data_IF_880052255412
#
_entry.id   IF_880052255412
#
_cell.length_a   1.000
_cell.length_b   1.000
_cell.length_c   1.000
_cell.angle_alpha   90.00
_cell.angle_beta   90.00
_cell.angle_gamma   90.00
#
_symmetry.space_group_name_H-M   'P 1'
#
loop_
_entity.id
_entity.type
_entity.pdbx_description
1 polymer ?
#
# COMPACT_ATOMS: atom_id res chain seq x y z
N UNK A 1 11.25 -25.31 10.97
CA UNK A 1 12.29 -25.07 10.61
C UNK A 1 11.85 -23.13 11.03
N UNK A 2 12.64 -22.95 12.12
CA UNK A 2 12.62 -21.40 12.18
C UNK A 2 13.02 -20.64 10.68
N UNK A 3 11.98 -19.82 10.29
CA UNK A 3 11.94 -18.55 9.43
C UNK A 3 12.82 -18.02 9.73
N UNK A 4 13.78 -17.82 8.59
CA UNK A 4 14.98 -16.94 9.08
C UNK A 4 14.37 -15.25 8.90
N UNK A 5 15.18 -14.37 8.80
CA UNK A 5 14.92 -13.24 8.75
C UNK A 5 13.96 -12.82 7.43
N UNK A 6 13.34 -12.35 7.41
CA UNK A 6 12.19 -11.76 5.84
C UNK A 6 13.15 -11.45 5.19
N UNK A 7 13.67 -11.81 4.11
CA UNK A 7 14.82 -11.73 3.16
C UNK A 7 14.33 -10.23 1.82
N UNK A 8 13.68 -8.79 2.58
CA UNK A 8 13.22 -8.13 1.38
C UNK A 8 14.12 -7.70 -0.01
N UNK A 9 15.52 -8.18 0.07
CA UNK A 9 16.46 -7.80 -0.68
C UNK A 9 17.33 -6.87 0.25
N UNK A 10 18.27 -5.78 -0.68
CA UNK A 10 18.97 -5.56 -0.06
C UNK A 10 18.48 -3.82 0.65
N UNK A 11 19.11 -3.48 1.56
CA UNK A 11 18.20 -2.65 2.03
C UNK A 11 18.71 -1.02 2.31
N UNK A 12 18.24 0.35 1.80
CA UNK A 12 18.96 1.22 1.97
C UNK A 12 17.92 2.30 2.67
N UNK A 13 18.38 3.79 2.98
CA UNK A 13 17.46 4.79 3.64
C UNK A 13 18.02 5.73 2.66
N UNK A 14 16.65 6.26 2.00
CA UNK A 14 17.12 7.54 1.17
C UNK A 14 16.37 8.64 1.92
N UNK A 15 17.15 9.74 1.95
CA UNK A 15 16.78 11.29 2.62
C UNK A 15 16.59 12.04 1.25
N UNK A 16 14.54 12.03 1.66
CA UNK A 16 13.99 13.21 1.02
C UNK A 16 13.55 14.52 1.87
N UNK A 17 13.18 15.44 1.21
CA UNK A 17 12.57 16.38 2.00
C UNK A 17 11.73 15.80 3.20
N UNK A 18 11.31 15.60 3.16
CA UNK A 18 9.80 15.40 4.24
C UNK A 18 9.94 14.18 4.96
N UNK A 19 10.71 13.10 4.35
CA UNK A 19 10.68 12.23 5.16
C UNK A 19 12.13 11.30 4.54
N UNK A 20 12.83 10.45 5.28
CA UNK A 20 13.58 9.53 5.34
C UNK A 20 12.52 8.15 4.97
N UNK A 21 12.74 7.43 3.70
CA UNK A 21 12.51 6.42 3.29
C UNK A 21 13.48 4.85 3.78
N UNK A 22 12.95 4.06 3.95
CA UNK A 22 13.58 2.59 4.20
C UNK A 22 13.22 1.92 2.21
N UNK A 23 14.23 2.11 1.63
CA UNK A 23 13.53 0.79 0.85
C UNK A 23 14.27 -0.51 0.32
N UNK A 24 13.71 -1.53 0.05
CA UNK A 24 14.78 -2.78 -0.38
C UNK A 24 14.55 -3.21 -1.87
N UNK A 25 15.59 -3.09 -2.29
CA UNK A 25 16.01 -3.40 -3.17
C UNK A 25 16.52 -5.16 -3.92
N UNK A 26 15.76 -5.76 -4.84
CA UNK A 26 15.73 -7.11 -5.19
C UNK A 26 15.70 -7.22 -7.01
N UNK A 27 16.01 -8.39 -7.44
CA UNK A 27 16.23 -8.84 -9.36
C UNK A 27 17.06 -7.91 -9.56
N UNK A 28 16.76 -7.99 -11.17
CA UNK A 28 17.81 -7.56 -12.07
C UNK A 28 18.17 -5.85 -11.71
N UNK A 29 19.07 -5.16 -11.66
CA UNK A 29 19.16 -3.55 -11.75
C UNK A 29 18.93 -2.81 -12.78
N UNK A 30 19.12 -3.90 -14.02
CA UNK A 30 18.32 -3.43 -15.33
C UNK A 30 17.25 -3.72 -15.86
N UNK A 31 16.16 -4.43 -14.86
CA UNK A 31 15.04 -4.60 -15.20
C UNK A 31 13.87 -3.97 -15.26
N UNK A 32 12.78 -4.06 -16.01
CA UNK A 32 11.53 -2.90 -15.71
C UNK A 32 11.64 -2.59 -14.52
N UNK A 33 11.56 -1.59 -14.04
CA UNK A 33 11.63 -0.76 -12.07
C UNK A 33 9.78 -1.18 -12.08
N UNK A 34 9.78 -1.68 -10.90
CA UNK A 34 8.37 -1.77 -9.96
C UNK A 34 8.16 -1.75 -8.86
N UNK A 35 8.10 -0.71 -8.57
CA UNK A 35 7.49 -0.05 -7.01
C UNK A 35 6.49 -0.88 -6.35
N UNK A 36 6.48 -1.21 -4.56
CA UNK A 36 5.68 -1.71 -4.04
C UNK A 36 5.54 -1.14 -2.95
N UNK A 37 3.99 -0.47 -2.79
CA UNK A 37 3.87 0.26 -1.39
C UNK A 37 2.75 -0.34 -0.55
N UNK A 38 2.87 -0.44 0.08
CA UNK A 38 2.34 -1.06 1.80
C UNK A 38 0.88 -0.18 1.61
N UNK A 39 0.46 -1.22 3.03
CA UNK A 39 -1.28 -0.30 3.58
C UNK A 39 -1.09 0.20 4.77
N UNK A 40 -2.15 0.83 5.27
CA UNK A 40 -1.95 0.95 6.89
C UNK A 40 -1.85 0.23 8.15
N UNK A 41 -0.99 0.13 8.74
CA UNK A 41 -0.55 -0.67 9.94
C UNK A 41 0.31 -1.45 10.00
N UNK A 42 1.02 -1.52 8.44
CA UNK A 42 1.81 -2.78 7.09
C UNK A 42 3.01 -2.05 7.06
N UNK A 43 4.32 -2.85 6.56
CA UNK A 43 5.35 -2.28 6.13
C UNK A 43 5.59 -3.12 4.36
N UNK A 44 6.64 -3.11 3.89
CA UNK A 44 7.19 -3.87 3.07
C UNK A 44 6.77 -5.07 2.92
N UNK A 45 6.83 -5.99 4.33
CA UNK A 45 6.72 -7.18 5.23
C UNK A 45 5.31 -7.94 4.05
N UNK A 46 4.43 -7.00 3.97
CA UNK A 46 3.67 -7.84 3.14
C UNK A 46 3.58 -8.37 1.58
N UNK A 47 4.58 -7.87 0.85
CA UNK A 47 5.00 -7.83 -0.36
C UNK A 47 5.63 -9.46 -0.05
N UNK A 48 6.10 -10.37 1.28
CA UNK A 48 7.10 -10.82 1.20
C UNK A 48 7.05 -12.02 0.45
N UNK A 49 5.85 -12.63 0.38
CA UNK A 49 5.23 -13.68 -0.75
C UNK A 49 4.85 -13.30 -2.29
N UNK A 50 4.84 -11.86 -2.70
CA UNK A 50 4.57 -11.81 -3.84
C UNK A 50 6.18 -11.11 -4.37
N UNK A 51 7.07 -10.15 -4.10
CA UNK A 51 8.16 -9.69 -4.42
C UNK A 51 9.41 -10.97 -5.02
N UNK A 52 9.12 -12.08 -4.70
CA UNK A 52 10.40 -12.61 -5.07
C UNK A 52 9.76 -13.14 -6.55
N UNK A 53 8.75 -13.74 -7.00
CA UNK A 53 7.98 -13.85 -8.25
C UNK A 53 8.27 -12.92 -9.21
N UNK A 54 7.89 -11.33 -8.58
CA UNK A 54 8.12 -10.26 -9.89
C UNK A 54 10.23 -9.95 -9.74
N UNK A 55 10.55 -10.52 -8.91
CA UNK A 55 12.51 -10.22 -8.76
C UNK A 55 12.92 -11.18 -10.02
N UNK A 56 11.97 -11.82 -10.61
CA UNK A 56 12.70 -12.60 -11.71
C UNK A 56 13.16 -12.04 -13.08
N UNK A 57 11.94 -10.68 -13.14
CA UNK A 57 12.24 -10.06 -14.38
C UNK A 57 12.46 -8.56 -14.33
N UNK A 58 12.09 -7.78 -13.14
CA UNK A 58 11.88 -7.10 -12.92
C UNK A 58 13.14 -6.04 -11.74
N UNK A 59 13.17 -5.00 -11.68
CA UNK A 59 13.47 -4.62 -10.59
C UNK A 59 12.81 -3.68 -10.01
N UNK A 60 12.31 -5.01 -8.37
CA UNK A 60 11.52 -4.59 -7.70
C UNK A 60 12.26 -3.46 -6.52
N UNK A 61 11.48 -2.34 -6.26
CA UNK A 61 11.65 -1.51 -4.80
C UNK A 61 10.44 -1.47 -3.86
N UNK A 62 10.71 -2.22 -2.71
CA UNK A 62 9.65 -2.14 -1.43
C UNK A 62 10.10 -0.69 -1.08
N UNK A 63 8.96 -0.24 -0.76
CA UNK A 63 9.18 1.16 0.29
C UNK A 63 8.11 0.61 1.42
N UNK A 64 9.01 0.88 2.50
CA UNK A 64 8.39 1.40 4.12
C UNK A 64 8.02 2.87 3.48
N UNK A 65 6.57 3.40 3.95
CA UNK A 65 6.18 4.88 3.71
C UNK A 65 6.20 5.06 5.05
N UNK A 66 6.21 6.52 5.20
CA UNK A 66 6.70 7.15 6.31
C UNK A 66 6.32 6.81 7.91
N UNK A 67 7.06 6.35 8.59
CA UNK A 67 6.82 5.88 9.80
C UNK A 67 6.11 4.73 10.24
N UNK A 68 6.41 3.83 8.88
CA UNK A 68 6.06 2.42 8.80
C UNK A 68 7.66 1.75 8.74
N UNK A 69 7.16 0.32 9.36
CA UNK A 69 9.00 -0.60 9.17
C UNK A 69 10.24 0.09 9.15
N UNK A 70 10.86 -0.10 8.67
CA UNK A 70 12.09 0.70 9.10
C UNK A 70 12.44 1.97 8.72
N UNK A 71 11.39 2.94 8.10
CA UNK A 71 10.95 3.98 7.63
C UNK A 71 11.69 4.76 9.21
N UNK A 72 11.56 5.85 9.50
CA UNK A 72 12.00 6.95 10.82
C UNK A 72 10.74 7.83 10.53
N UNK A 73 10.39 8.41 11.74
CA UNK A 73 9.14 9.28 11.45
C UNK A 73 9.44 10.70 10.76
N UNK A 74 8.38 10.71 9.86
CA UNK A 74 8.60 11.63 9.38
C UNK A 74 9.07 13.23 9.83
N UNK A 75 9.67 14.52 9.08
CA UNK A 75 9.40 15.54 8.75
C UNK A 75 8.50 16.39 9.03
N UNK A 76 7.82 15.90 8.32
CA UNK A 76 6.48 16.41 8.09
C UNK A 76 5.43 16.07 8.59
N UNK A 77 4.88 16.90 9.18
CA UNK A 77 3.66 16.71 10.34
C UNK A 77 1.96 16.75 9.42
N UNK A 78 1.98 17.93 8.25
CA UNK A 78 1.00 18.01 8.07
C UNK A 78 0.73 17.02 6.50
N UNK A 79 0.25 16.26 6.62
CA UNK A 79 0.37 15.29 5.04
C UNK A 79 -0.61 15.52 4.73
N UNK A 80 -0.55 15.37 3.01
CA UNK A 80 -2.09 15.33 2.17
C UNK A 80 -1.77 14.24 1.04
N UNK A 81 -2.66 13.28 0.37
CA UNK A 81 -2.47 12.65 -0.45
C UNK A 81 -1.08 13.37 -1.70
N UNK A 82 -1.63 14.40 -2.17
CA UNK A 82 -0.80 15.11 -2.85
C UNK A 82 0.48 15.06 -2.58
N UNK A 83 0.81 15.79 -0.93
CA UNK A 83 2.36 16.01 -0.74
C UNK A 83 2.94 14.24 -0.71
N UNK A 84 2.06 13.16 -0.28
CA UNK A 84 2.94 12.05 -0.07
C UNK A 84 3.24 11.46 -1.83
N UNK A 85 2.33 11.50 -2.49
CA UNK A 85 2.81 10.88 -4.26
C UNK A 85 3.58 12.03 -4.56
N UNK A 86 3.76 13.58 -4.35
CA UNK A 86 5.27 14.41 -4.25
C UNK A 86 6.63 13.54 -3.87
N UNK A 87 6.55 13.14 -2.30
CA UNK A 87 7.38 12.26 -2.01
C UNK A 87 7.84 11.43 -2.56
N UNK A 88 6.84 10.48 -2.86
CA UNK A 88 7.05 8.81 -4.08
C UNK A 88 7.72 9.52 -5.31
N UNK A 89 7.83 10.61 -5.89
CA UNK A 89 8.25 11.86 -7.30
C UNK A 89 9.89 12.09 -7.02
N UNK A 90 10.19 12.25 -5.34
CA UNK A 90 11.44 12.79 -4.68
C UNK A 90 12.46 11.00 -5.09
N UNK A 91 11.59 10.26 -4.52
CA UNK A 91 12.09 9.05 -4.25
C UNK A 91 12.83 8.42 -5.59
N UNK A 92 11.44 8.02 -6.75
CA UNK A 92 11.71 8.04 -7.88
C UNK A 92 13.37 8.90 -8.72
N UNK A 93 13.08 10.06 -8.36
CA UNK A 93 14.52 10.87 -8.60
C UNK A 93 15.75 10.64 -8.15
N UNK A 94 15.55 10.39 -6.55
CA UNK A 94 16.99 9.97 -6.21
C UNK A 94 17.23 8.19 -6.32
N UNK A 95 16.21 7.47 -7.04
CA UNK A 95 16.73 5.88 -8.00
C UNK A 95 16.63 5.94 -8.49
N UNK A 96 16.93 7.65 -9.81
CA UNK A 96 16.79 7.41 -10.93
C UNK A 96 15.71 6.14 -12.04
N UNK A 97 14.43 6.65 -11.22
CA UNK A 97 13.40 6.15 -11.71
C UNK A 97 12.77 6.93 -12.91
N UNK A 98 12.47 6.85 -13.92
CA UNK A 98 12.08 7.73 -15.01
C UNK A 98 10.47 7.64 -14.49
N UNK A 99 9.87 6.70 -14.78
CA UNK A 99 8.56 6.15 -14.58
C UNK A 99 8.61 4.50 -14.79
N UNK A 100 8.39 4.22 -13.37
CA UNK A 100 8.12 2.73 -12.82
C UNK A 100 7.34 2.58 -12.93
N UNK A 101 6.82 1.46 -13.02
CA UNK A 101 5.22 0.49 -12.73
C UNK A 101 5.32 0.49 -11.37
N UNK A 102 3.82 0.90 -10.74
CA UNK A 102 3.69 1.32 -9.22
C UNK A 102 2.63 0.34 -8.96
N UNK A 103 2.65 -0.10 -7.81
CA UNK A 103 1.63 -1.24 -7.61
C UNK A 103 1.98 -1.23 -5.87
N UNK A 104 0.28 -0.57 -5.52
CA UNK A 104 -0.08 -0.40 -4.08
C UNK A 104 -1.29 -1.40 -3.69
N UNK A 105 -1.04 -1.44 -2.25
CA UNK A 105 -2.04 -2.21 -1.56
C UNK A 105 -2.95 -1.05 -0.29
N UNK A 106 -4.51 -1.19 -0.12
CA UNK A 106 -5.03 -0.75 0.50
C UNK A 106 -4.55 1.21 0.35
N UNK A 107 -4.10 1.49 1.40
CA UNK A 107 -3.65 3.31 1.56
C UNK A 107 -2.35 2.99 0.25
N UNK A 108 -1.84 2.32 0.11
CA UNK A 108 -0.54 2.07 -0.88
C UNK A 108 -1.25 1.95 -2.16
N UNK A 109 -1.94 1.84 -2.43
CA UNK A 109 -3.14 1.77 -3.40
C UNK A 109 -3.75 3.06 -3.72
N UNK A 110 -4.46 3.40 -2.83
CA UNK A 110 -4.75 4.63 -2.84
C UNK A 110 -3.58 6.01 -3.17
N UNK A 111 -2.57 6.04 -2.10
CA UNK A 111 -1.22 6.91 -3.33
C UNK A 111 -0.86 6.66 -4.30
N UNK A 112 -0.89 5.20 -4.83
CA UNK A 112 -0.49 5.02 -6.32
C UNK A 112 -1.30 5.64 -6.92
N UNK A 113 -2.78 6.05 -7.43
CA UNK A 113 -3.99 6.09 -7.78
C UNK A 113 -3.05 7.71 -7.64
N UNK A 114 -3.25 8.38 -6.72
CA UNK A 114 -3.19 9.83 -6.56
C UNK A 114 -1.94 9.95 -7.03
N UNK A 115 -0.73 9.17 -7.25
CA UNK A 115 0.41 9.83 -7.66
C UNK A 115 0.42 9.63 -9.74
N UNK A 116 -0.27 8.51 -10.12
CA UNK A 116 -0.97 8.44 -11.55
C UNK A 116 -1.63 9.83 -11.92
N UNK A 117 -2.33 10.00 -10.93
CA UNK A 117 -3.41 11.22 -11.44
C UNK A 117 -2.53 12.68 -11.68
N UNK A 118 -1.94 13.21 -9.96
CA UNK A 118 -0.90 13.97 -9.83
C UNK A 118 0.25 14.02 -10.74
N UNK A 119 0.83 13.16 -11.47
CA UNK A 119 1.86 13.01 -11.80
C UNK A 119 1.89 12.21 -13.03
N UNK A 120 1.05 11.80 -14.13
CA UNK A 120 0.75 10.78 -14.98
C UNK A 120 2.47 10.72 -16.04
N UNK A 121 3.46 11.61 -16.16
CA UNK A 121 4.46 11.00 -17.04
C UNK A 121 5.41 10.53 -15.85
N UNK A 122 4.94 10.34 -14.72
CA UNK A 122 6.04 9.46 -13.66
C UNK A 122 5.28 7.71 -13.32
N UNK A 123 4.43 7.24 -14.27
CA UNK A 123 3.92 6.28 -13.93
C UNK A 123 3.69 5.06 -14.99
N UNK A 124 4.32 4.48 -15.39
CA UNK A 124 4.30 3.67 -16.79
C UNK A 124 2.66 2.88 -16.55
N UNK A 125 2.63 2.12 -15.84
CA UNK A 125 1.98 0.84 -15.47
C UNK A 125 0.65 1.22 -14.15
N UNK A 126 -0.17 1.61 -13.55
CA UNK A 126 -0.94 1.47 -12.25
C UNK A 126 -1.19 0.06 -12.07
N UNK A 127 -0.83 -0.66 -10.30
CA UNK A 127 -1.86 -1.58 -10.21
C UNK A 127 -2.64 -1.02 -8.54
N UNK A 128 -3.87 -1.00 -8.37
CA UNK A 128 -4.31 -0.70 -7.65
C UNK A 128 -5.09 -1.87 -6.75
N UNK A 129 -4.75 -2.52 -5.49
CA UNK A 129 -5.09 -3.11 -4.67
C UNK A 129 -5.84 -3.14 -3.51
N UNK A 130 -7.12 -3.15 -3.47
CA UNK A 130 -8.04 -3.43 -2.07
C UNK A 130 -7.67 -1.46 -1.31
N UNK A 131 -8.27 -0.47 -2.26
CA UNK A 131 -7.66 0.25 -1.88
C UNK A 131 -9.15 1.57 -2.32
N UNK A 132 -9.43 2.01 -0.99
CA UNK A 132 -10.78 2.95 -0.52
C UNK A 132 -10.34 4.02 -0.66
N UNK A 133 -9.98 4.60 -1.58
CA UNK A 133 -9.79 5.95 -1.87
C UNK A 133 -11.01 6.72 -3.04
N UNK A 134 -12.24 5.80 -3.34
CA UNK A 134 -13.37 5.67 -3.66
C UNK A 134 -14.08 4.95 -3.54
N UNK A 135 -15.01 5.67 -2.67
CA UNK A 135 -15.91 4.97 -1.96
C UNK A 135 -16.55 4.38 -1.13
N UNK A 136 -17.58 3.98 -0.38
CA UNK A 136 -17.49 3.97 1.06
C UNK A 136 -16.48 2.78 2.06
N UNK A 137 -16.30 3.72 1.98
CA UNK A 137 -14.60 3.30 3.04
C UNK A 137 -15.04 3.32 4.39
N UNK A 138 -16.21 2.56 5.49
CA UNK A 138 -16.59 2.18 6.45
C UNK A 138 -15.34 2.31 7.52
N UNK A 139 -14.17 2.30 7.11
CA UNK A 139 -12.47 2.54 7.69
C UNK A 139 -12.98 3.17 8.90
N UNK A 140 -12.46 2.78 9.87
CA UNK A 140 -12.24 3.33 11.36
C UNK A 140 -11.25 4.84 11.98
N UNK A 141 -12.49 5.59 10.82
CA UNK A 141 -11.22 7.34 10.97
C UNK A 141 -11.51 7.55 12.60
N UNK A 142 -12.51 7.04 12.99
CA UNK A 142 -12.30 7.08 14.48
C UNK A 142 -10.69 6.73 15.53
N UNK A 143 -10.39 5.21 15.30
CA UNK A 143 -9.32 4.63 15.39
C UNK A 143 -8.09 5.88 14.42
N UNK A 144 -7.91 5.94 13.49
CA UNK A 144 -6.88 7.32 13.11
C UNK A 144 -6.70 8.41 13.70
N UNK A 145 -8.01 9.09 14.18
CA UNK A 145 -8.06 10.57 14.64
C UNK A 145 -7.62 10.09 16.53
N UNK A 146 -8.00 8.71 16.83
CA UNK A 146 -7.68 8.29 18.09
C UNK A 146 -5.96 8.29 18.67
N UNK A 147 -5.80 7.29 17.66
CA UNK A 147 -4.26 7.23 17.20
C UNK A 147 -3.12 8.36 17.23
N UNK A 148 -3.96 9.27 15.75
CA UNK A 148 -3.39 10.57 15.38
C UNK A 148 -3.00 11.63 17.00
N UNK A 149 -3.90 11.67 17.94
CA UNK A 149 -3.93 12.35 19.02
C UNK A 149 -2.58 12.62 19.49
N UNK A 150 -1.97 13.87 19.65
CA UNK A 150 -1.04 14.01 19.61
C UNK A 150 -0.04 13.35 20.79
N UNK A 151 -0.99 13.42 22.45
CA UNK A 151 -0.26 13.15 23.54
C UNK A 151 -1.15 11.74 23.70
N UNK A 152 -2.56 11.64 23.43
CA UNK A 152 -3.24 10.08 23.84
C UNK A 152 -2.82 9.06 22.92
N UNK A 153 -2.42 9.79 21.86
CA UNK A 153 -2.16 8.83 20.58
C UNK A 153 -0.81 7.47 20.67
N UNK A 154 0.13 8.17 21.10
CA UNK A 154 1.26 7.21 21.49
C UNK A 154 0.85 6.41 22.79
N UNK A 155 -0.01 6.94 23.49
CA UNK A 155 0.19 6.31 25.20
C UNK A 155 -1.18 4.48 24.41
N UNK A 156 -2.10 5.26 23.66
CA UNK A 156 -3.07 4.42 23.14
C UNK A 156 -2.37 2.98 22.89
N UNK A 157 -1.28 4.04 21.34
CA UNK A 157 -0.82 2.70 20.31
C UNK A 157 -0.15 1.98 21.64
N UNK A 158 0.75 2.22 22.14
CA UNK A 158 1.71 1.18 22.85
C UNK A 158 0.93 0.32 24.20
N UNK A 159 -0.41 0.76 24.45
CA UNK A 159 -0.86 -0.04 25.43
C UNK A 159 -2.28 -1.10 24.68
N UNK A 160 -2.08 -0.87 23.34
CA UNK A 160 -3.03 -1.89 22.12
C UNK A 160 -2.71 -2.97 22.62
N UNK A 161 -3.64 -3.80 22.98
CA UNK A 161 -3.76 -5.28 23.63
C UNK A 161 -3.58 -6.16 22.21
N UNK A 162 -2.92 -7.19 22.37
CA UNK A 162 -2.47 -8.27 21.19
C UNK A 162 -3.66 -8.89 20.32
N UNK A 163 -4.65 -9.58 21.46
CA UNK A 163 -5.72 -10.21 21.10
C UNK A 163 -6.70 -9.22 20.16
N UNK A 164 -7.29 -8.21 20.89
CA UNK A 164 -8.06 -7.37 20.12
C UNK A 164 -7.59 -7.04 18.83
N UNK A 165 -6.20 -6.74 18.96
CA UNK A 165 -5.26 -6.31 16.86
C UNK A 165 -5.72 -7.74 15.99
N UNK A 166 -5.01 -9.05 16.81
CA UNK A 166 -4.76 -10.17 16.06
C UNK A 166 -6.39 -10.52 15.75
N UNK A 167 -7.71 -10.64 16.26
CA UNK A 167 -9.10 -10.50 16.21
C UNK A 167 -9.49 -9.61 14.68
N UNK A 168 -9.11 -8.77 15.19
CA UNK A 168 -9.34 -7.37 13.92
C UNK A 168 -8.64 -7.67 12.65
N UNK A 169 -7.31 -8.11 13.14
CA UNK A 169 -6.56 -8.11 11.74
C UNK A 169 -6.80 -9.72 10.87
N UNK A 170 -7.63 -10.42 11.46
CA UNK A 170 -7.72 -11.63 11.19
C UNK A 170 -9.03 -11.35 9.94
N UNK A 171 -9.92 -10.41 10.91
CA UNK A 171 -11.55 -10.15 9.98
C UNK A 171 -11.37 -9.34 9.02
N UNK A 172 -10.29 -8.71 8.83
CA UNK A 172 -9.95 -8.21 7.44
C UNK A 172 -9.51 -9.34 6.34
N UNK A 173 -9.17 -10.23 6.51
CA UNK A 173 -9.03 -11.70 5.62
C UNK A 173 -10.53 -12.30 4.87
N UNK A 174 -9.98 -13.10 3.81
CA UNK A 174 -11.23 -13.52 3.44
C UNK A 174 -11.51 -14.97 4.68
N UNK A 175 -12.72 -15.65 4.15
CA UNK A 175 -13.20 -16.72 4.90
C UNK A 175 -12.07 -18.01 4.79
N UNK A 176 -11.80 -18.11 6.34
CA UNK A 176 -10.64 -19.61 5.92
C UNK A 176 -9.22 -19.29 5.86
N UNK A 177 -9.11 -17.71 5.70
CA UNK A 177 -7.56 -17.41 5.58
C UNK A 177 -7.01 -17.26 7.13
N UNK A 178 -5.94 -17.90 7.54
CA UNK A 178 -5.32 -18.00 8.62
C UNK A 178 -4.13 -17.23 8.43
N UNK A 179 -4.19 -16.01 9.47
CA UNK A 179 -2.88 -15.02 8.86
C UNK A 179 -1.70 -15.73 9.37
N UNK A 180 -0.60 -15.62 8.90
CA UNK A 180 1.04 -15.84 9.94
C UNK A 180 1.32 -15.22 11.46
N UNK A 181 0.76 -16.23 12.64
CA UNK A 181 1.02 -15.25 14.08
C UNK A 181 2.36 -14.88 14.28
N UNK A 182 3.67 -14.62 13.29
CA UNK A 182 4.41 -14.07 13.38
C UNK A 182 4.68 -12.91 12.75
N UNK A 183 3.97 -13.06 11.57
CA UNK A 183 4.11 -11.49 10.82
C UNK A 183 3.02 -10.33 11.70
N UNK A 184 1.40 -10.76 12.40
CA UNK A 184 0.65 -10.28 12.54
C UNK A 184 1.16 -9.95 14.02
N UNK A 185 2.14 -10.62 14.78
CA UNK A 185 2.94 -10.03 15.89
C UNK A 185 4.14 -9.26 15.58
N UNK A 186 4.49 -8.90 14.30
CA UNK A 186 5.32 -8.00 13.92
C UNK A 186 4.74 -6.43 13.55
N UNK A 187 3.50 -6.88 12.87
CA UNK A 187 2.35 -5.56 12.59
C UNK A 187 2.31 -4.96 14.48
N UNK A 188 1.57 -5.73 15.17
CA UNK A 188 1.34 -5.20 16.12
C UNK A 188 2.43 -4.41 17.16
N UNK A 189 3.78 -5.18 17.22
CA UNK A 189 4.50 -4.65 17.91
C UNK A 189 4.95 -3.19 16.78
N UNK A 190 4.78 -2.66 15.87
CA UNK A 190 4.80 -1.99 15.20
C UNK A 190 3.75 -0.75 15.53
N UNK A 191 2.69 -1.25 15.48
CA UNK A 191 1.91 -0.33 16.32
C UNK A 191 2.11 0.16 16.99
N UNK A 192 2.34 -0.40 18.31
CA UNK A 192 2.84 -0.12 20.35
C UNK A 192 3.85 0.74 19.89
N UNK A 193 4.61 1.10 18.56
CA UNK A 193 6.02 1.66 18.56
C UNK A 193 6.09 3.00 18.12
N UNK A 194 5.23 2.78 17.21
CA UNK A 194 5.08 3.97 16.01
C UNK A 194 3.75 4.33 15.30
N UNK A 195 2.75 3.44 15.77
CA UNK A 195 1.30 3.73 15.73
C UNK A 195 0.39 5.27 15.47
N UNK A 196 0.94 5.78 16.80
CA UNK A 196 0.67 7.10 16.71
C UNK A 196 1.45 8.19 14.93
N UNK A 197 2.68 7.99 14.88
CA UNK A 197 3.23 8.54 13.92
C UNK A 197 2.32 8.09 12.17
N UNK A 198 2.41 6.30 12.31
CA UNK A 198 1.80 5.51 11.62
C UNK A 198 0.56 6.42 11.55
N UNK A 199 -0.44 6.43 12.52
CA UNK A 199 -1.86 7.26 12.03
C UNK A 199 -2.10 8.77 11.92
N UNK A 200 -0.79 8.95 11.92
CA UNK A 200 -0.91 10.87 11.69
C UNK A 200 -0.71 10.52 10.07
N UNK A 201 0.11 10.28 9.34
CA UNK A 201 0.56 9.87 8.10
C UNK A 201 -0.57 9.35 7.54
N UNK A 202 -1.65 8.22 7.72
CA UNK A 202 -2.38 7.89 7.07
C UNK A 202 -3.80 8.62 7.46
N UNK A 203 -3.89 9.06 8.40
CA UNK A 203 -5.09 9.99 8.72
C UNK A 203 -4.90 11.59 7.70
N UNK A 204 -3.99 12.44 7.35
CA UNK A 204 -3.52 13.03 6.64
C UNK A 204 -3.99 12.98 5.18
N UNK A 205 -3.85 11.39 4.70
CA UNK A 205 -3.84 10.68 3.52
C UNK A 205 -5.11 10.46 3.83
N UNK A 206 -6.02 10.10 4.27
CA UNK A 206 -7.03 9.75 4.09
C UNK A 206 -8.10 11.08 4.27
N UNK A 207 -7.82 12.12 5.00
CA UNK A 207 -8.60 12.87 4.70
C UNK A 207 -8.49 13.94 3.53
N UNK A 208 -7.62 13.20 2.76
CA UNK A 208 -7.79 14.00 0.93
C UNK A 208 -8.63 13.17 0.29
N UNK A 209 -9.12 12.30 0.92
CA UNK A 209 -10.28 11.69 -0.32
C UNK A 209 -11.30 12.26 0.20
N UNK A 210 -11.59 13.14 0.36
CA UNK A 210 -13.27 14.10 0.55
C UNK A 210 -14.00 13.55 1.54
N UNK A 211 -15.39 14.25 2.01
CA UNK A 211 -16.49 14.02 2.31
C UNK A 211 -16.65 13.05 1.52
N UNK A 212 -17.12 12.77 1.00
CA UNK A 212 -17.81 11.68 -0.09
C UNK A 212 -16.99 10.34 -0.52
N UNK A 213 -15.64 10.47 -0.56
CA UNK A 213 -14.82 9.40 -1.28
C UNK A 213 -14.39 9.84 -2.53
N UNK A 214 -14.68 10.54 -3.17
CA UNK A 214 -15.02 11.09 -4.40
C UNK A 214 -13.73 12.18 -5.11
N UNK A 215 -12.63 12.70 -4.34
CA UNK A 215 -11.87 14.05 -4.72
C UNK A 215 -10.75 13.30 -5.94
N UNK A 216 -11.21 12.03 -5.29
CA UNK A 216 -9.68 11.56 -6.74
C UNK A 216 -10.55 11.15 -7.55
N UNK A 217 -11.88 11.17 -8.26
CA UNK A 217 -12.92 11.00 -9.31
C UNK A 217 -12.36 11.95 -10.32
N UNK A 218 -12.54 13.39 -9.63
CA UNK A 218 -11.91 13.93 -11.54
C UNK A 218 -10.68 13.71 -11.61
N UNK A 219 -9.46 14.23 -10.83
CA UNK A 219 -7.91 13.60 -11.33
C UNK A 219 -7.66 12.14 -12.06
N UNK A 220 -8.53 11.13 -11.79
CA UNK A 220 -8.86 10.09 -12.59
C UNK A 220 -9.33 9.81 -13.68
N UNK A 221 -10.17 10.78 -14.16
CA UNK A 221 -11.32 10.97 -15.48
C UNK A 221 -10.39 11.06 -16.63
N UNK A 222 -9.86 10.28 -17.26
CA UNK A 222 -9.12 10.45 -18.82
C UNK A 222 -7.50 9.86 -18.52
N UNK A 223 -7.52 9.15 -17.70
CA UNK A 223 -5.91 8.75 -17.26
C UNK A 223 -5.79 8.00 -17.86
N UNK A 224 -4.68 8.08 -18.69
CA UNK A 224 -4.17 7.18 -20.21
C UNK A 224 -3.12 6.79 -20.11
N UNK A 225 -3.10 5.81 -18.86
CA UNK A 225 -1.86 4.91 -18.36
C UNK A 225 -2.89 3.12 -18.53
N UNK A 226 -1.96 2.53 -18.61
CA UNK A 226 -2.42 1.13 -18.19
C UNK A 226 -2.58 0.69 -16.99
N UNK A 227 -3.68 0.43 -16.28
CA UNK A 227 -4.08 -0.13 -14.87
C UNK A 227 -5.04 -1.42 -14.55
N UNK A 228 -4.50 -1.94 -13.87
CA UNK A 228 -4.85 -2.99 -13.17
C UNK A 228 -5.52 -2.83 -11.97
N UNK A 229 -6.62 -3.29 -11.75
CA UNK A 229 -7.59 -3.14 -10.34
C UNK A 229 -7.77 -4.83 -9.62
N UNK A 230 -7.00 -4.57 -8.66
CA UNK A 230 -7.03 -6.24 -8.02
C UNK A 230 -8.06 -6.09 -6.60
N UNK A 231 -9.12 -6.79 -6.39
CA UNK A 231 -9.97 -6.55 -5.14
C UNK A 231 -10.44 -8.02 -4.83
N UNK A 232 -10.48 -8.25 -3.33
CA UNK A 232 -10.23 -9.48 -3.10
C UNK A 232 -12.23 -9.58 -2.99
N UNK A 233 -12.72 -10.53 -3.75
CA UNK A 233 -14.21 -10.68 -3.19
C UNK A 233 -15.13 -10.94 -1.97
N UNK A 234 -14.30 -11.04 -1.59
CA UNK A 234 -15.18 -10.91 0.20
C UNK A 234 -14.74 -10.03 0.58
N UNK A 235 -13.48 -9.49 0.35
CA UNK A 235 -13.48 -7.85 1.42
C UNK A 235 -14.79 -6.77 1.82
N UNK A 236 -14.23 -6.74 3.03
CA UNK A 236 -15.62 -6.23 3.78
C UNK A 236 -15.01 -4.96 4.43
N UNK A 237 -13.84 -4.25 4.52
CA UNK A 237 -13.03 -2.89 4.75
C UNK A 237 -13.39 -2.64 3.30
N UNK A 238 -12.78 -3.08 2.27
CA UNK A 238 -12.91 -2.15 0.85
C UNK A 238 -13.73 -3.02 0.26
N UNK A 239 -14.70 -2.68 0.04
CA UNK A 239 -15.98 -3.69 -0.65
C UNK A 239 -14.97 -3.81 -2.50
N UNK A 240 -16.03 -5.35 -2.92
CA UNK A 240 -15.61 -4.95 -4.33
C UNK A 240 -16.41 -4.00 -5.45
N UNK A 241 -17.70 -3.19 -4.85
CA UNK A 241 -18.07 -2.22 -5.50
C UNK A 241 -16.57 -1.05 -5.52
N UNK A 242 -15.87 -0.51 -4.46
CA UNK A 242 -14.95 0.31 -4.96
C UNK A 242 -14.07 -0.07 -6.19
N UNK A 243 -13.41 -1.46 -6.89
CA UNK A 243 -13.36 -1.84 -7.80
C UNK A 243 -13.71 -1.30 -8.81
N UNK A 244 -14.63 -1.82 -9.25
CA UNK A 244 -15.93 -0.83 -10.08
C UNK A 244 -16.17 0.34 -9.91
N UNK A 245 -15.78 1.44 -9.39
CA UNK A 245 -15.72 2.31 -9.09
C UNK A 245 -14.82 3.02 -9.94
N UNK A 246 -13.15 2.23 -9.57
CA UNK A 246 -12.27 2.65 -10.22
C UNK A 246 -12.11 2.16 -11.74
N UNK A 247 -12.83 1.17 -12.09
CA UNK A 247 -13.15 0.54 -13.67
C UNK A 247 -13.78 1.70 -14.23
N UNK A 248 -14.76 2.19 -13.56
CA UNK A 248 -15.74 3.60 -14.80
C UNK A 248 -14.78 4.40 -14.79
N UNK A 249 -13.87 5.10 -13.61
CA UNK A 249 -13.21 5.94 -13.50
C UNK A 249 -11.82 6.32 -14.30
N UNK A 250 -11.46 5.14 -14.70
CA UNK A 250 -10.08 4.99 -15.34
C UNK A 250 -10.52 3.65 -16.84
N UNK A 251 -11.03 4.22 -18.19
CA UNK A 251 -11.09 3.80 -19.19
C UNK A 251 -10.32 2.65 -19.58
N UNK A 252 -10.89 1.31 -19.92
CA UNK A 252 -9.34 0.42 -20.27
C UNK A 252 -8.78 -0.33 -19.02
N UNK A 253 -9.14 0.31 -18.05
CA UNK A 253 -9.22 -0.78 -17.14
C UNK A 253 -9.21 -2.24 -17.16
N UNK A 254 -8.33 -3.14 -16.43
CA UNK A 254 -9.13 -4.36 -16.41
C UNK A 254 -9.05 -4.54 -14.76
N UNK A 255 -10.38 -4.78 -14.43
CA UNK A 255 -11.06 -5.51 -12.88
C UNK A 255 -10.63 -6.44 -12.93
N UNK A 256 -10.02 -7.15 -11.59
CA UNK A 256 -9.79 -9.05 -11.31
C UNK A 256 -10.39 -8.60 -9.71
N UNK A 257 -11.45 -9.66 -9.82
CA UNK A 257 -12.25 -9.73 -8.38
C UNK A 257 -11.35 -11.40 -7.97
N UNK A 258 -10.78 -11.22 -6.66
CA UNK A 258 -10.11 -12.93 -6.42
C UNK A 258 -10.77 -13.51 -5.31
N UNK A 259 -11.20 -14.54 -5.77
CA UNK A 259 -12.51 -15.06 -5.01
C UNK A 259 -11.45 -15.64 -3.31
N UNK A 260 -12.25 -15.67 -2.72
CA UNK A 260 -11.86 -15.97 -1.05
C UNK A 260 -11.32 -15.29 0.16
N UNK A 261 -10.58 -13.92 -1.34
CA UNK A 261 -9.56 -12.94 -0.22
C UNK A 261 -10.57 -11.79 -0.47
N UNK A 262 -10.15 -10.93 0.95
CA UNK A 262 -10.41 -9.96 2.02
C UNK A 262 -9.54 -8.62 1.06
N UNK A 263 -8.94 -7.85 2.60
CA UNK A 263 -8.34 -6.85 2.23
C UNK A 263 -6.94 -6.94 1.89
N UNK A 264 -6.29 -7.75 1.99
CA UNK A 264 -5.06 -8.48 1.94
C UNK A 264 -4.85 -9.42 0.60
N UNK A 265 -5.27 -9.39 -0.38
CA UNK A 265 -5.11 -10.14 -1.95
C UNK A 265 -3.44 -10.59 -1.48
N UNK A 266 -2.21 -9.70 -1.52
CA UNK A 266 -1.08 -10.01 -1.55
C UNK A 266 -0.41 -10.92 -0.41
N UNK A 267 -1.39 -11.28 0.46
CA UNK A 267 -0.83 -11.90 1.81
C UNK A 267 -1.75 -13.14 1.66
N UNK A 268 -2.88 -13.17 1.25
CA UNK A 268 -3.95 -13.76 0.84
C UNK A 268 -3.83 -15.40 -0.65
N UNK A 269 -3.46 -14.69 -1.30
CA UNK A 269 -3.30 -15.36 -2.56
C UNK A 269 -2.08 -15.06 -2.66
N UNK A 270 -0.96 -15.05 -2.81
CA UNK A 270 0.06 -14.37 -3.22
C UNK A 270 0.92 -15.00 -4.79
N UNK A 271 0.37 -16.54 -4.95
CA UNK A 271 0.26 -16.90 -6.45
C UNK A 271 -0.59 -16.41 -7.34
N UNK A 272 -2.02 -16.55 -6.75
CA UNK A 272 -2.46 -15.47 -7.80
C UNK A 272 -2.40 -14.15 -7.88
N UNK A 273 -1.85 -13.00 -7.28
CA UNK A 273 -1.50 -12.10 -7.60
C UNK A 273 0.07 -11.74 -8.10
N UNK A 274 0.49 -12.72 -8.01
CA UNK A 274 2.45 -12.89 -9.02
C UNK A 274 1.57 -13.39 -10.30
N UNK A 275 0.82 -14.00 -10.17
CA UNK A 275 0.36 -14.52 -11.81
C UNK A 275 -0.77 -13.12 -12.75
N UNK A 276 -0.95 -12.34 -12.00
CA UNK A 276 -1.46 -11.28 -12.49
C UNK A 276 -0.95 -9.71 -12.50
N UNK A 277 0.08 -9.89 -11.58
CA UNK A 277 1.30 -8.74 -11.73
C UNK A 277 2.15 -8.86 -13.27
N UNK A 278 2.32 -9.87 -12.97
CA UNK A 278 3.19 -10.59 -14.18
C UNK A 278 2.75 -10.59 -15.35
N UNK A 279 1.51 -11.24 -15.82
CA UNK A 279 1.14 -10.96 -17.07
C UNK A 279 0.53 -9.09 -17.60
N UNK A 280 0.11 -8.32 -16.59
CA UNK A 280 0.03 -7.45 -16.78
C UNK A 280 1.26 -6.56 -16.95
N UNK A 281 2.43 -6.81 -16.25
CA UNK A 281 3.38 -6.43 -16.23
C UNK A 281 4.43 -6.39 -17.84
N UNK A 282 4.24 -7.46 -17.83
CA UNK A 282 5.01 -7.79 -19.46
C UNK A 282 4.09 -7.31 -20.84
N UNK A 283 2.62 -7.11 -20.25
CA UNK A 283 1.75 -6.59 -21.60
C UNK A 283 1.60 -7.54 -22.68
N UNK A 284 1.18 -8.62 -22.08
CA UNK A 284 0.90 -10.06 -22.82
C UNK A 284 -0.92 -9.63 -22.37
N UNK A 285 -1.40 -8.49 -22.98
CA UNK A 285 -2.80 -8.51 -23.12
C UNK A 285 -3.62 -9.42 -24.37
#
# INVERSE_FOLDING_TARGET
MTAGPLALGESSTIRLRDADLRVYQTGPADGPPVVLLHGFLTSAVTWRDVHPGLARRHRVVLVDLPGCGGSPAPRARDWTAARAAGLLVELFDALGLAAPAVVGSQMGGSLAAWLAALHPGRVSRLVVMAAGALGEGAANLGLYRALAAPVAGPLLAALFPYRPFAEKWAAAHGPGFVPDPAVVRGYHRQLRRRGAVMARFGLGVRLSYGEDFDALAGPLDGLAIPALLLFGAEDRLVPPSTGHRFAELIPGSRLVLLPGCGDFPQEEAPAAVVAALTDFLTGNE
#
